data_IF_724933808435
#
_entry.id   IF_724933808435
#
_cell.length_a   1.000
_cell.length_b   1.000
_cell.length_c   1.000
_cell.angle_alpha   90.00
_cell.angle_beta   90.00
_cell.angle_gamma   90.00
#
_symmetry.space_group_name_H-M   'P 1'
#
loop_
_entity.id
_entity.type
_entity.pdbx_description
1 polymer ?
#
# COMPACT_ATOMS: atom_id res chain seq x y z
N UNK A 1 -13.80 -26.47 -2.87
CA UNK A 1 -13.07 -25.59 -1.61
C UNK A 1 -11.99 -24.91 -2.11
N UNK A 2 -11.89 -23.95 -2.67
CA UNK A 2 -10.74 -23.32 -3.47
C UNK A 2 -9.41 -22.74 -2.71
N UNK A 3 -8.35 -22.94 -2.62
CA UNK A 3 -7.13 -22.86 -1.86
C UNK A 3 -6.87 -20.99 -1.68
N UNK A 4 -7.44 -20.39 -0.60
CA UNK A 4 -8.04 -18.96 -0.74
C UNK A 4 -6.63 -18.23 0.05
N UNK A 5 -5.40 -19.00 0.58
CA UNK A 5 -4.43 -18.84 1.15
C UNK A 5 -3.29 -18.13 0.21
N UNK A 6 -3.20 -18.38 -1.00
CA UNK A 6 -1.88 -17.35 -1.67
C UNK A 6 -2.00 -16.10 -2.19
N UNK A 7 -3.41 -15.52 -1.55
CA UNK A 7 -3.35 -13.75 -1.83
C UNK A 7 -2.53 -13.20 -0.87
N UNK A 8 -1.37 -13.37 -1.52
CA UNK A 8 -0.42 -11.99 -0.49
C UNK A 8 -0.55 -11.22 -1.20
N UNK A 9 -1.80 -10.54 -1.94
CA UNK A 9 -1.75 -9.35 -2.69
C UNK A 9 -3.12 -8.82 -2.46
N UNK A 10 -3.26 -7.90 -2.29
CA UNK A 10 -4.40 -6.76 -1.60
C UNK A 10 -5.40 -7.13 -2.54
N UNK A 11 -6.38 -7.17 -2.74
CA UNK A 11 -7.57 -7.66 -3.40
C UNK A 11 -7.88 -6.34 -4.10
N UNK A 12 -7.45 -5.22 -3.77
CA UNK A 12 -7.38 -3.61 -4.99
C UNK A 12 -5.86 -3.67 -4.51
N UNK A 13 -5.12 -3.71 -5.52
CA UNK A 13 -3.38 -3.19 -5.51
C UNK A 13 -4.27 -1.39 -5.80
N UNK A 14 -4.69 -1.07 -5.92
CA UNK A 14 -5.49 0.98 -6.39
C UNK A 14 -5.10 1.18 -5.03
N UNK A 15 -5.30 0.54 -3.58
CA UNK A 15 -5.70 1.07 -2.55
C UNK A 15 -5.06 0.62 -1.09
N UNK A 16 -4.37 1.27 -0.46
CA UNK A 16 -3.31 0.61 0.77
C UNK A 16 -4.28 0.55 1.96
N UNK A 17 -4.74 0.06 2.03
CA UNK A 17 -5.34 -0.61 3.57
C UNK A 17 -4.78 -0.84 4.94
N UNK A 18 -4.30 0.30 5.40
CA UNK A 18 -3.25 0.89 6.77
C UNK A 18 -3.94 -0.38 7.85
N UNK A 19 -5.18 -1.05 7.53
CA UNK A 19 -5.63 -1.61 8.86
C UNK A 19 -4.48 -2.86 8.89
N UNK A 20 -4.16 -3.75 7.77
CA UNK A 20 -3.13 -4.66 7.97
C UNK A 20 -1.74 -4.45 8.03
N UNK A 21 -0.89 -4.31 9.21
CA UNK A 21 0.20 -4.25 9.31
C UNK A 21 1.17 -4.65 7.94
N UNK A 22 0.92 -6.11 7.42
CA UNK A 22 1.90 -6.70 6.15
C UNK A 22 1.37 -6.04 4.76
N UNK A 23 0.69 -5.01 5.28
CA UNK A 23 0.17 -4.49 3.48
C UNK A 23 0.97 -3.16 3.83
N UNK A 24 1.48 -2.67 4.88
CA UNK A 24 2.32 -1.22 5.24
C UNK A 24 3.57 -1.78 4.58
N UNK A 25 4.29 -2.89 5.18
CA UNK A 25 5.19 -3.39 5.21
C UNK A 25 5.47 -3.27 3.49
N UNK A 26 3.97 -4.16 2.43
CA UNK A 26 4.73 -4.49 1.37
C UNK A 26 4.49 -3.43 0.48
N UNK A 27 3.57 -1.99 0.54
CA UNK A 27 3.95 -1.09 0.35
C UNK A 27 5.30 -0.53 0.42
N UNK A 28 5.70 -0.40 1.47
CA UNK A 28 7.08 0.30 1.72
C UNK A 28 8.28 -0.49 1.15
N UNK A 29 8.47 -1.60 0.72
CA UNK A 29 8.62 -2.55 -0.05
C UNK A 29 8.85 -2.07 -1.69
N UNK A 30 7.57 -2.30 -1.88
CA UNK A 30 7.29 -1.81 -3.27
C UNK A 30 7.60 -0.37 -3.87
N UNK A 31 7.32 0.64 -2.68
CA UNK A 31 6.99 2.00 -3.47
C UNK A 31 9.07 2.42 -2.84
N UNK A 32 9.84 1.46 -2.20
CA UNK A 32 11.10 1.96 -1.61
C UNK A 32 10.69 2.84 -0.57
N UNK A 33 9.81 3.10 0.20
CA UNK A 33 9.80 4.30 1.10
C UNK A 33 9.43 3.28 2.46
N UNK A 34 9.68 5.08 3.65
CA UNK A 34 9.24 4.25 4.92
C UNK A 34 7.96 4.47 5.19
N UNK A 35 7.79 3.72 6.12
CA UNK A 35 5.94 4.06 6.80
C UNK A 35 5.49 5.15 7.07
N UNK A 36 6.96 6.01 7.64
CA UNK A 36 6.28 7.10 7.77
C UNK A 36 5.80 7.81 6.43
N UNK A 37 6.63 7.92 5.50
CA UNK A 37 6.49 8.62 4.34
C UNK A 37 5.18 8.06 3.51
N UNK A 38 4.90 6.78 3.87
CA UNK A 38 3.22 6.09 3.17
C UNK A 38 2.40 6.68 3.56
N UNK A 39 2.46 6.72 5.54
CA UNK A 39 1.37 7.55 6.11
C UNK A 39 1.25 8.61 6.01
N UNK A 40 2.36 9.49 5.26
CA UNK A 40 2.22 10.87 5.01
C UNK A 40 1.87 11.29 3.80
N UNK A 41 2.29 10.16 2.75
CA UNK A 41 1.58 10.44 1.47
C UNK A 41 -0.03 10.37 1.68
N UNK A 42 -0.37 8.99 2.07
CA UNK A 42 -1.79 9.02 2.31
C UNK A 42 -2.38 9.71 3.70
N UNK A 43 -1.92 10.76 4.41
CA UNK A 43 -2.64 11.11 4.65
C UNK A 43 -2.76 12.90 3.71
N UNK A 44 -2.30 12.68 2.73
CA UNK A 44 -2.20 14.04 1.90
C UNK A 44 -3.15 13.84 0.97
N UNK A 45 -2.70 12.50 -0.03
CA UNK A 45 -3.65 12.15 -1.23
C UNK A 45 -4.56 11.05 -0.86
N UNK A 46 -4.83 10.38 -0.16
CA UNK A 46 -5.85 9.41 0.60
C UNK A 46 -5.08 8.25 0.23
N UNK A 47 -5.81 7.10 0.64
CA UNK A 47 -5.41 5.57 0.42
C UNK A 47 -4.52 4.82 -0.94
N UNK A 48 -4.81 6.23 -2.11
CA UNK A 48 -4.67 5.55 -3.33
C UNK A 48 -3.68 5.47 -3.74
N UNK A 49 -3.03 4.05 -4.30
CA UNK A 49 -2.04 3.60 -4.21
C UNK A 49 -1.25 4.69 -5.92
N UNK A 50 -2.12 5.10 -6.54
CA UNK A 50 -1.67 5.86 -7.75
C UNK A 50 -1.23 7.37 -7.19
N UNK A 51 -2.07 7.76 -6.32
CA UNK A 51 -1.64 9.00 -5.89
C UNK A 51 -0.81 9.11 -5.09
N UNK A 52 -0.39 7.68 -4.10
CA UNK A 52 0.76 7.57 -3.50
C UNK A 52 2.00 8.14 -4.08
N UNK A 53 1.76 7.19 -4.91
CA UNK A 53 3.21 6.87 -5.73
C UNK A 53 2.92 8.16 -7.49
N UNK A 54 2.43 9.01 -7.32
CA UNK A 54 2.19 10.34 -7.99
C UNK A 54 2.85 11.62 -7.00
N UNK A 55 2.35 11.41 -5.74
CA UNK A 55 2.96 12.26 -4.40
C UNK A 55 4.66 12.08 -4.40
N UNK A 56 4.64 10.97 -4.33
CA UNK A 56 6.18 10.07 -4.24
C UNK A 56 7.25 10.14 -5.44
N UNK A 57 6.63 10.64 -6.26
CA UNK A 57 7.65 10.70 -6.90
C UNK A 57 7.77 9.17 -8.04
N UNK A 58 7.14 8.02 -8.11
CA UNK A 58 7.44 6.68 -7.59
C UNK A 58 6.67 5.97 -9.12
#
# INVERSE_FOLDING_TARGET
>A
MTDSLKKRQPEDERVIRLSETWEVEYWTKTLDVSAAQLRTAIANVGKDTQKVKQYLGK
#
